data_IF_744622798953
#
_entry.id   IF_744622798953
#
_cell.length_a   1.000
_cell.length_b   1.000
_cell.length_c   1.000
_cell.angle_alpha   90.00
_cell.angle_beta   90.00
_cell.angle_gamma   90.00
#
_symmetry.space_group_name_H-M   'P 1'
#
loop_
_entity.id
_entity.type
_entity.pdbx_description
1 polymer ?
#
# COMPACT_ATOMS: atom_id res chain seq x y z
N UNK A 1 -1.27 -32.85 35.57
CA UNK A 1 0.27 -33.07 35.74
C UNK A 1 0.56 -31.87 35.10
N UNK A 2 1.66 -31.00 35.29
CA UNK A 2 2.30 -30.27 34.81
C UNK A 2 1.97 -29.17 33.25
N UNK A 3 1.37 -28.11 33.60
CA UNK A 3 1.18 -26.78 34.38
C UNK A 3 3.00 -26.41 33.37
N UNK A 4 2.90 -25.67 32.43
CA UNK A 4 3.93 -24.48 32.24
C UNK A 4 3.20 -23.03 31.61
N UNK A 5 3.55 -22.22 32.56
CA UNK A 5 2.88 -20.79 32.25
C UNK A 5 4.01 -20.09 32.12
N UNK A 6 3.47 -18.89 31.56
CA UNK A 6 4.52 -17.33 31.77
C UNK A 6 3.54 -16.83 30.43
N UNK A 7 2.61 -15.60 30.34
CA UNK A 7 2.76 -14.49 30.43
C UNK A 7 3.88 -13.62 29.55
N UNK A 8 3.72 -12.87 28.66
CA UNK A 8 2.88 -11.28 28.81
C UNK A 8 2.25 -10.89 27.60
N UNK A 9 1.16 -10.33 27.26
CA UNK A 9 0.64 -9.93 26.39
C UNK A 9 0.93 -8.18 26.91
N UNK A 10 1.60 -7.32 26.25
CA UNK A 10 1.89 -6.00 26.12
C UNK A 10 2.50 -5.32 25.96
N UNK A 11 2.32 -4.13 25.15
CA UNK A 11 3.44 -3.25 24.42
C UNK A 11 2.85 -3.25 22.87
N UNK A 12 2.45 -2.28 22.19
CA UNK A 12 2.61 -1.72 21.01
C UNK A 12 1.96 -0.52 20.64
N UNK A 13 1.49 0.20 22.02
CA UNK A 13 1.31 1.30 21.14
C UNK A 13 1.78 2.23 22.26
N UNK A 14 2.60 3.15 21.64
CA UNK A 14 2.95 4.85 22.89
C UNK A 14 3.18 5.66 21.82
N UNK A 15 1.70 6.28 21.13
CA UNK A 15 2.10 7.77 20.62
C UNK A 15 2.32 8.59 21.94
N UNK A 16 2.94 9.48 21.33
CA UNK A 16 4.08 10.73 22.26
C UNK A 16 2.58 11.30 23.23
N UNK A 17 2.81 10.83 24.29
CA UNK A 17 2.46 11.45 25.67
C UNK A 17 3.48 11.25 26.71
N UNK A 18 3.98 12.90 27.25
CA UNK A 18 5.33 12.19 28.25
C UNK A 18 4.39 11.60 29.31
N UNK A 19 5.55 10.23 29.96
CA UNK A 19 4.70 10.18 31.29
C UNK A 19 5.99 9.42 31.36
N UNK A 20 7.40 8.86 32.59
CA UNK A 20 7.97 8.02 32.69
C UNK A 20 7.61 6.63 32.47
N UNK A 21 8.42 5.59 32.40
CA UNK A 21 7.85 4.66 32.51
C UNK A 21 8.99 3.56 33.60
N UNK A 22 8.64 3.38 34.74
CA UNK A 22 9.70 2.89 35.47
C UNK A 22 10.21 1.47 35.25
N UNK A 23 11.38 1.44 35.13
CA UNK A 23 12.20 0.25 35.16
C UNK A 23 11.74 -1.58 35.59
N UNK A 24 11.19 -2.33 34.31
CA UNK A 24 11.37 -3.29 34.77
C UNK A 24 12.97 -3.97 34.02
N UNK A 25 13.43 -4.68 34.97
CA UNK A 25 15.22 -5.09 33.84
C UNK A 25 14.90 -6.27 32.83
N UNK A 26 14.50 -5.78 31.86
CA UNK A 26 14.62 -6.85 30.60
C UNK A 26 15.98 -6.28 29.92
N UNK A 27 16.92 -6.58 29.31
CA UNK A 27 17.84 -5.73 28.51
C UNK A 27 17.73 -4.56 27.83
N UNK A 28 18.37 -3.53 28.61
CA UNK A 28 17.44 -2.34 27.54
C UNK A 28 17.84 -1.94 26.34
N UNK A 29 17.01 -2.14 25.43
CA UNK A 29 16.99 -2.28 24.09
C UNK A 29 17.63 -0.60 23.75
N UNK A 30 18.85 -0.38 23.73
CA UNK A 30 18.99 1.20 22.70
C UNK A 30 18.37 1.68 21.66
N UNK A 31 17.65 2.20 22.28
CA UNK A 31 16.58 3.25 21.12
C UNK A 31 17.48 4.73 20.25
N UNK A 32 17.71 4.75 18.87
CA UNK A 32 17.85 5.65 17.89
C UNK A 32 16.67 6.21 17.51
N UNK A 33 16.41 7.48 17.89
CA UNK A 33 15.87 8.17 16.88
C UNK A 33 16.00 8.40 15.85
N UNK A 34 15.37 8.10 15.05
CA UNK A 34 16.10 7.63 13.12
C UNK A 34 15.46 8.65 12.36
N UNK A 35 15.75 9.82 11.45
CA UNK A 35 15.32 10.27 10.34
C UNK A 35 16.07 9.57 9.05
N UNK A 36 15.01 8.81 8.33
CA UNK A 36 15.57 8.54 6.81
C UNK A 36 15.04 9.74 5.58
N UNK A 37 16.04 10.08 5.47
CA UNK A 37 15.75 10.95 4.07
C UNK A 37 16.03 10.83 2.69
N UNK A 38 16.13 11.30 1.97
CA UNK A 38 16.65 11.21 0.65
C UNK A 38 17.93 12.36 -0.67
N UNK A 39 17.58 13.70 0.06
CA UNK A 39 18.71 14.54 0.23
C UNK A 39 19.34 14.88 1.14
N UNK A 40 19.14 14.42 2.17
CA UNK A 40 20.05 14.94 3.42
C UNK A 40 21.85 14.95 2.52
N UNK A 41 22.59 15.45 3.52
CA UNK A 41 24.37 15.35 3.88
C UNK A 41 24.63 16.12 4.78
N UNK A 42 26.31 16.17 4.40
CA UNK A 42 26.65 16.10 5.77
C UNK A 42 26.64 18.05 6.23
N UNK A 43 26.32 18.31 4.70
CA UNK A 43 26.48 19.68 5.56
C UNK A 43 24.75 20.06 6.29
N UNK A 44 23.45 19.31 6.07
CA UNK A 44 22.33 19.33 6.53
C UNK A 44 21.91 18.59 7.70
N UNK A 45 22.79 17.04 7.88
CA UNK A 45 22.29 16.02 8.50
C UNK A 45 21.79 16.78 10.32
N UNK A 46 22.68 17.56 10.75
CA UNK A 46 22.74 18.42 11.90
C UNK A 46 21.31 19.06 12.39
N UNK A 47 20.80 19.74 11.00
CA UNK A 47 19.32 20.74 11.36
C UNK A 47 18.16 19.43 11.51
N UNK A 48 18.53 18.34 10.76
CA UNK A 48 17.75 17.13 10.67
C UNK A 48 17.18 16.87 12.03
N UNK A 49 18.93 16.64 12.78
CA UNK A 49 19.02 15.44 13.97
C UNK A 49 18.35 16.72 15.04
N UNK A 50 18.35 18.38 15.23
CA UNK A 50 17.38 19.01 15.72
C UNK A 50 16.21 19.12 15.38
N UNK A 51 15.69 19.00 15.07
CA UNK A 51 14.46 18.07 15.07
C UNK A 51 13.38 17.93 15.92
N UNK A 52 14.72 16.67 16.47
CA UNK A 52 14.16 16.08 17.30
C UNK A 52 15.05 16.43 18.75
N UNK A 53 14.59 18.14 19.45
CA UNK A 53 15.65 18.05 20.66
C UNK A 53 14.71 16.88 21.47
N UNK A 54 15.76 16.91 22.77
CA UNK A 54 15.72 16.20 24.31
C UNK A 54 14.29 16.86 24.79
N UNK A 55 13.82 16.14 25.29
CA UNK A 55 12.31 16.87 26.26
C UNK A 55 12.54 16.96 27.72
N UNK A 56 12.19 18.86 27.48
CA UNK A 56 12.81 19.32 28.96
C UNK A 56 11.63 19.12 30.18
N UNK A 57 12.44 18.60 31.19
CA UNK A 57 11.20 18.18 32.53
C UNK A 57 11.57 19.68 33.67
N UNK A 58 10.74 20.20 33.92
CA UNK A 58 10.83 21.11 34.97
C UNK A 58 10.21 20.91 36.20
N UNK A 59 10.92 21.42 37.33
CA UNK A 59 10.27 21.57 38.35
C UNK A 59 10.22 22.66 39.12
N UNK A 60 9.04 23.17 39.37
CA UNK A 60 8.59 24.34 40.59
C UNK A 60 8.33 24.48 41.51
N UNK A 61 9.43 25.17 42.61
CA UNK A 61 9.40 25.22 43.84
C UNK A 61 8.66 26.11 43.98
N UNK A 62 8.09 26.09 45.36
CA UNK A 62 7.85 27.19 45.34
C UNK A 62 6.01 28.07 45.05
N UNK A 63 4.96 28.88 45.46
CA UNK A 63 3.78 29.13 45.13
C UNK A 63 3.71 30.22 43.70
N UNK A 64 3.10 29.98 42.36
CA UNK A 64 2.84 30.32 41.53
C UNK A 64 3.17 32.01 41.76
N UNK A 65 3.88 33.18 41.56
CA UNK A 65 4.25 34.21 41.86
C UNK A 65 5.67 34.68 41.41
N UNK A 66 6.41 35.44 42.12
CA UNK A 66 7.39 36.77 41.73
C UNK A 66 8.85 35.47 42.35
N UNK A 67 8.40 34.69 43.25
CA UNK A 67 9.84 33.59 43.98
C UNK A 67 9.80 32.69 43.70
N UNK A 68 9.00 31.83 43.04
CA UNK A 68 9.02 30.77 41.95
C UNK A 68 10.56 30.38 41.50
N UNK A 69 10.85 29.45 42.36
CA UNK A 69 12.33 29.14 41.47
C UNK A 69 12.05 27.74 40.45
N UNK A 70 12.62 27.48 39.44
CA UNK A 70 12.43 26.71 38.32
C UNK A 70 13.95 25.85 38.02
N UNK A 71 13.95 24.34 37.92
CA UNK A 71 14.90 23.48 37.97
C UNK A 71 14.36 22.60 36.68
N UNK A 72 15.18 23.17 35.68
CA UNK A 72 14.93 21.95 34.15
C UNK A 72 15.89 21.38 34.14
N UNK A 73 15.71 19.97 33.79
CA UNK A 73 16.25 19.03 33.28
C UNK A 73 16.17 18.02 32.02
N UNK A 74 16.84 17.46 31.49
CA UNK A 74 16.70 16.78 29.93
C UNK A 74 17.77 15.69 29.75
N UNK A 75 17.46 14.51 29.79
CA UNK A 75 17.92 13.90 29.06
C UNK A 75 18.20 13.41 27.64
N UNK A 76 19.82 13.26 27.74
CA UNK A 76 20.47 13.06 26.10
C UNK A 76 19.55 12.18 25.20
N UNK A 77 19.49 12.54 23.88
CA UNK A 77 18.93 11.82 23.16
C UNK A 77 19.45 11.45 22.02
N UNK A 78 19.78 10.17 21.21
CA UNK A 78 20.60 10.08 20.39
C UNK A 78 19.51 9.92 19.24
N UNK A 79 20.25 10.43 18.28
CA UNK A 79 19.88 10.94 16.69
C UNK A 79 20.06 10.34 15.41
N UNK A 80 19.78 9.35 14.83
CA UNK A 80 20.30 8.73 13.22
C UNK A 80 19.59 9.18 12.21
N UNK A 81 20.79 9.86 11.03
CA UNK A 81 19.83 10.22 10.47
C UNK A 81 20.71 9.17 9.04
N UNK A 82 19.59 8.77 8.36
CA UNK A 82 20.30 7.94 7.50
C UNK A 82 20.24 8.44 5.64
N UNK A 83 21.16 8.79 4.41
CA UNK A 83 20.31 8.92 3.84
C UNK A 83 20.41 7.99 2.79
N UNK A 84 18.91 7.49 2.33
CA UNK A 84 18.44 6.37 1.78
C UNK A 84 19.20 6.25 0.52
N UNK A 85 19.67 7.26 -0.52
CA UNK A 85 20.53 7.25 -1.79
C UNK A 85 21.45 6.77 -1.69
N UNK A 86 22.46 7.52 -0.62
CA UNK A 86 23.89 7.37 -0.67
C UNK A 86 24.09 6.41 0.42
N UNK A 87 23.13 5.62 1.27
CA UNK A 87 23.60 5.16 2.43
C UNK A 87 24.80 5.67 3.81
N UNK A 88 24.92 7.04 3.29
CA UNK A 88 25.35 8.02 4.57
C UNK A 88 24.50 7.90 5.80
N UNK A 89 25.54 7.74 7.01
CA UNK A 89 24.51 7.79 8.30
C UNK A 89 25.46 8.87 9.25
N UNK A 90 24.49 9.93 9.82
CA UNK A 90 25.38 10.80 10.55
C UNK A 90 24.47 10.27 11.89
N UNK A 91 25.48 10.37 13.38
CA UNK A 91 24.73 9.94 14.57
C UNK A 91 25.21 11.24 15.10
N UNK A 92 24.21 11.87 15.97
CA UNK A 92 24.51 12.96 16.38
C UNK A 92 23.37 12.33 18.16
N UNK A 93 24.40 13.26 19.55
CA UNK A 93 23.83 12.70 20.42
C UNK A 93 23.46 14.50 20.66
N UNK A 94 22.06 14.69 21.13
CA UNK A 94 21.59 16.15 21.55
C UNK A 94 21.47 16.19 23.21
N UNK A 95 21.88 17.10 23.58
CA UNK A 95 21.73 17.14 25.25
C UNK A 95 21.48 18.72 25.14
N UNK A 96 20.85 19.49 26.54
CA UNK A 96 20.67 20.67 26.70
C UNK A 96 21.97 21.23 27.98
N UNK A 97 23.28 22.11 27.53
CA UNK A 97 23.48 22.81 28.66
C UNK A 97 22.98 23.45 29.31
N UNK A 98 23.53 23.88 30.73
CA UNK A 98 22.94 24.45 31.55
C UNK A 98 21.60 23.89 32.78
N UNK A 99 21.73 22.43 32.73
CA UNK A 99 21.01 21.93 33.66
C UNK A 99 20.81 22.15 34.91
N UNK A 100 19.70 22.55 35.43
CA UNK A 100 18.94 22.92 36.57
C UNK A 100 18.79 24.19 36.64
N UNK A 101 18.49 25.00 35.30
CA UNK A 101 18.57 26.79 35.37
C UNK A 101 16.96 26.68 34.88
N UNK A 102 16.70 27.32 34.59
CA UNK A 102 15.10 28.20 33.95
C UNK A 102 14.87 27.47 32.47
N UNK A 103 13.71 27.60 32.39
CA UNK A 103 13.80 26.31 30.63
C UNK A 103 14.48 27.61 29.40
N UNK A 104 13.81 29.03 29.85
CA UNK A 104 14.59 29.54 28.86
C UNK A 104 16.42 29.85 28.61
N UNK A 105 16.92 29.26 29.83
CA UNK A 105 18.30 29.23 29.64
C UNK A 105 18.92 28.13 29.53
N UNK A 106 17.78 26.72 29.24
CA UNK A 106 18.79 25.50 28.88
C UNK A 106 19.12 25.95 27.48
N UNK A 107 20.61 25.34 26.62
CA UNK A 107 20.76 25.61 25.24
C UNK A 107 20.89 24.28 25.02
N UNK A 108 20.11 23.88 23.92
CA UNK A 108 20.32 22.50 22.71
C UNK A 108 21.78 22.70 22.22
N UNK A 109 22.75 22.25 22.63
CA UNK A 109 24.20 21.88 22.31
C UNK A 109 24.29 19.93 21.46
N UNK A 110 24.68 20.16 20.27
CA UNK A 110 24.89 18.57 19.15
C UNK A 110 26.32 18.60 19.18
N UNK A 111 26.45 16.93 19.34
CA UNK A 111 27.24 16.35 18.98
C UNK A 111 27.49 15.19 17.88
N UNK A 112 28.09 15.29 17.34
CA UNK A 112 28.22 14.27 16.57
C UNK A 112 29.33 13.08 16.95
N UNK A 113 28.63 11.86 16.86
CA UNK A 113 29.25 10.80 17.69
C UNK A 113 29.83 9.26 16.46
N UNK A 114 30.45 8.58 16.44
CA UNK A 114 30.82 7.34 15.88
C UNK A 114 29.07 6.49 16.06
N UNK A 115 28.82 5.91 15.13
CA UNK A 115 27.73 5.03 15.16
C UNK A 115 28.02 3.73 15.65
N UNK A 116 27.80 3.07 16.93
CA UNK A 116 27.62 1.68 17.06
C UNK A 116 27.37 0.53 15.67
N UNK A 117 28.38 -0.46 15.65
CA UNK A 117 28.43 -1.56 14.52
C UNK A 117 26.88 -2.20 14.53
N UNK A 118 26.43 -2.62 15.51
CA UNK A 118 25.03 -3.03 15.75
C UNK A 118 23.95 -2.12 14.93
N UNK A 119 24.02 -0.79 15.62
CA UNK A 119 22.91 0.17 14.97
C UNK A 119 23.24 0.58 13.56
N UNK A 120 24.55 0.11 13.39
CA UNK A 120 24.80 0.94 11.98
C UNK A 120 24.64 -0.31 10.90
N UNK A 121 24.42 -1.66 11.49
CA UNK A 121 24.50 -2.65 10.55
C UNK A 121 22.67 -3.20 10.83
N UNK A 122 21.64 -3.18 11.86
CA UNK A 122 20.41 -2.67 11.86
C UNK A 122 19.58 -1.63 10.70
N UNK A 123 20.78 -0.55 10.61
CA UNK A 123 20.39 0.97 9.23
C UNK A 123 20.73 0.00 8.04
N UNK A 124 21.89 -0.37 7.59
CA UNK A 124 22.02 -1.45 6.60
C UNK A 124 20.78 -2.24 6.58
N UNK A 125 20.48 -3.11 7.46
CA UNK A 125 19.82 -4.14 7.16
C UNK A 125 18.22 -3.65 6.37
N UNK A 126 17.90 -2.43 7.50
CA UNK A 126 16.91 -1.56 6.81
C UNK A 126 16.59 -0.91 5.80
N UNK A 127 18.05 -0.34 5.28
CA UNK A 127 17.82 0.22 3.83
C UNK A 127 17.85 -0.85 2.86
N UNK A 128 18.51 -2.29 3.16
CA UNK A 128 18.64 -3.51 2.48
C UNK A 128 17.17 -3.61 1.85
N UNK A 129 16.20 -3.86 3.08
CA UNK A 129 15.31 -4.47 3.37
C UNK A 129 13.98 -3.59 2.18
N UNK A 130 14.24 -2.17 2.13
CA UNK A 130 13.08 -1.29 1.39
C UNK A 130 13.92 -1.09 0.02
N UNK A 131 15.18 -1.47 -0.24
CA UNK A 131 15.46 -1.21 -1.99
C UNK A 131 15.34 -2.71 -2.10
N UNK A 132 14.78 -3.79 -1.48
CA UNK A 132 14.74 -4.88 -2.05
C UNK A 132 13.43 -5.12 -2.48
N UNK A 133 12.73 -4.60 -1.76
CA UNK A 133 11.04 -4.08 -2.15
C UNK A 133 11.09 -3.43 -3.32
N UNK A 134 11.30 -2.33 -3.67
CA UNK A 134 11.56 -1.45 -4.47
C UNK A 134 11.72 -2.41 -5.86
N UNK A 135 13.05 -2.80 -5.77
CA UNK A 135 13.42 -3.50 -7.11
C UNK A 135 11.89 -4.83 -7.30
N UNK A 136 11.50 -5.48 -5.73
CA UNK A 136 11.01 -6.34 -6.46
C UNK A 136 9.76 -5.93 -7.25
N UNK A 137 9.28 -4.83 -6.79
CA UNK A 137 8.38 -4.02 -8.00
C UNK A 137 8.43 -3.61 -9.06
N UNK A 138 9.91 -3.11 -8.84
CA UNK A 138 9.86 -2.77 -10.71
C UNK A 138 10.24 -4.30 -11.47
N UNK A 139 10.87 -5.24 -10.91
CA UNK A 139 10.66 -6.44 -11.82
C UNK A 139 9.48 -7.01 -12.25
N UNK A 140 8.67 -7.11 -11.19
CA UNK A 140 7.13 -7.29 -11.63
C UNK A 140 6.47 -6.50 -12.92
N UNK A 141 6.67 -5.06 -12.36
CA UNK A 141 6.03 -4.21 -13.24
C UNK A 141 6.63 -4.96 -14.86
N UNK A 142 8.13 -5.24 -15.20
CA UNK A 142 8.98 -5.43 -16.14
C UNK A 142 8.58 -6.33 -16.80
N UNK A 143 8.27 -7.45 -15.72
CA UNK A 143 7.88 -8.72 -16.70
C UNK A 143 6.54 -8.70 -16.61
N UNK A 144 5.55 -8.45 -16.01
CA UNK A 144 4.12 -8.18 -16.32
C UNK A 144 4.03 -7.59 -17.35
N UNK A 145 4.39 -6.40 -18.04
CA UNK A 145 4.74 -5.48 -19.08
C UNK A 145 5.42 -6.39 -20.41
N UNK A 146 5.78 -7.58 -20.36
CA UNK A 146 6.94 -8.83 -20.98
C UNK A 146 5.63 -9.13 -22.02
N UNK A 147 5.96 -9.24 -23.28
CA UNK A 147 5.31 -10.27 -24.46
C UNK A 147 4.57 -11.49 -23.84
N UNK A 148 5.07 -12.45 -23.34
CA UNK A 148 5.33 -13.25 -22.69
C UNK A 148 4.24 -13.73 -21.59
N UNK A 149 4.03 -12.39 -20.77
CA UNK A 149 3.15 -12.73 -19.80
C UNK A 149 1.77 -11.40 -20.94
N UNK A 150 1.79 -10.65 -21.09
CA UNK A 150 0.39 -10.57 -22.06
C UNK A 150 0.09 -11.74 -22.92
N UNK A 151 0.56 -12.61 -23.34
CA UNK A 151 0.42 -13.62 -24.51
C UNK A 151 -0.55 -14.83 -23.42
N UNK A 152 0.37 -14.74 -21.95
CA UNK A 152 -0.16 -15.90 -20.93
C UNK A 152 -1.61 -15.58 -20.50
N UNK A 153 -1.80 -14.32 -20.12
CA UNK A 153 -2.77 -13.69 -19.66
C UNK A 153 -4.16 -13.70 -20.86
N UNK A 154 -3.82 -13.86 -22.19
CA UNK A 154 -4.83 -13.88 -23.36
C UNK A 154 -4.93 -15.23 -23.17
N UNK A 155 -4.16 -16.52 -22.81
CA UNK A 155 -4.32 -17.93 -22.73
C UNK A 155 -5.10 -18.25 -22.22
N UNK A 156 -5.01 -17.73 -20.85
CA UNK A 156 -6.02 -17.56 -19.47
C UNK A 156 -6.80 -17.32 -19.66
N UNK A 157 -7.44 -16.02 -20.21
CA UNK A 157 -8.74 -15.61 -20.32
C UNK A 157 -9.40 -16.17 -21.44
N UNK A 158 -8.42 -16.88 -21.68
CA UNK A 158 -9.40 -17.79 -23.01
C UNK A 158 -9.54 -19.24 -22.42
N UNK A 159 -8.83 -20.17 -21.91
CA UNK A 159 -9.01 -21.16 -21.15
C UNK A 159 -10.23 -21.34 -20.05
N UNK A 160 -10.55 -19.97 -19.46
CA UNK A 160 -11.92 -19.96 -18.31
C UNK A 160 -13.09 -20.21 -19.23
N UNK A 161 -13.13 -20.31 -20.93
CA UNK A 161 -14.66 -20.69 -21.45
C UNK A 161 -14.56 -21.52 -21.84
N UNK A 162 -14.49 -23.06 -21.63
CA UNK A 162 -14.97 -24.41 -22.04
C UNK A 162 -16.21 -25.09 -20.78
N UNK A 163 -16.93 -23.78 -20.48
CA UNK A 163 -18.27 -23.98 -20.29
C UNK A 163 -19.22 -24.12 -21.11
N UNK A 164 -18.88 -24.79 -22.22
CA UNK A 164 -20.12 -25.21 -23.63
C UNK A 164 -21.34 -24.71 -23.85
N UNK A 165 -21.79 -23.11 -23.32
CA UNK A 165 -22.68 -22.42 -24.15
C UNK A 165 -21.91 -21.33 -24.80
N UNK A 166 -22.18 -20.67 -25.88
CA UNK A 166 -22.27 -20.24 -26.72
C UNK A 166 -20.78 -19.35 -27.12
N UNK A 167 -20.28 -20.02 -28.31
CA UNK A 167 -19.41 -18.83 -28.49
C UNK A 167 -19.88 -17.84 -28.83
N UNK A 168 -19.32 -16.54 -28.20
CA UNK A 168 -20.07 -15.43 -27.99
C UNK A 168 -20.18 -15.01 -29.17
N UNK A 169 -21.15 -14.53 -29.53
CA UNK A 169 -21.39 -13.63 -31.00
C UNK A 169 -20.69 -12.11 -30.94
N UNK A 170 -20.29 -12.03 -29.73
CA UNK A 170 -19.25 -10.26 -29.73
C UNK A 170 -17.52 -10.91 -30.36
N UNK A 171 -17.33 -11.76 -30.24
CA UNK A 171 -15.99 -11.99 -30.74
C UNK A 171 -14.85 -11.26 -29.89
N UNK A 172 -15.27 -11.19 -28.21
CA UNK A 172 -14.39 -10.35 -27.27
C UNK A 172 -13.14 -10.60 -27.15
N UNK A 173 -12.98 -12.10 -27.10
CA UNK A 173 -11.88 -13.21 -26.68
C UNK A 173 -10.37 -12.77 -26.73
N UNK A 174 -10.61 -12.09 -27.88
CA UNK A 174 -8.87 -10.74 -28.33
C UNK A 174 -8.40 -9.89 -28.13
N UNK A 175 -10.06 -8.98 -27.50
CA UNK A 175 -9.73 -7.71 -27.44
C UNK A 175 -9.07 -7.37 -25.82
N UNK A 176 -7.68 -6.11 -26.03
CA UNK A 176 -7.25 -6.07 -24.95
C UNK A 176 -7.81 -5.84 -23.32
N UNK A 177 -9.59 -5.08 -23.73
CA UNK A 177 -10.37 -5.27 -22.51
C UNK A 177 -10.68 -6.46 -21.83
N UNK A 178 -10.62 -8.04 -22.77
CA UNK A 178 -10.06 -9.07 -22.05
C UNK A 178 -9.64 -9.59 -20.81
N UNK A 179 -7.92 -8.80 -21.77
CA UNK A 179 -7.25 -9.75 -20.36
C UNK A 179 -6.80 -8.21 -19.81
N UNK A 180 -7.33 -7.07 -19.83
CA UNK A 180 -7.53 -5.96 -18.69
C UNK A 180 -8.45 -6.61 -16.94
N UNK A 181 -9.71 -6.57 -18.13
CA UNK A 181 -10.57 -7.31 -16.63
C UNK A 181 -10.08 -8.51 -16.17
N UNK A 182 -9.97 -9.38 -17.27
CA UNK A 182 -9.32 -10.49 -16.57
C UNK A 182 -8.11 -10.27 -15.15
N UNK A 183 -7.07 -9.42 -15.65
CA UNK A 183 -5.94 -9.45 -14.66
C UNK A 183 -6.70 -8.12 -13.78
N UNK A 184 -7.35 -7.50 -13.48
CA UNK A 184 -8.28 -6.97 -12.76
C UNK A 184 -9.08 -7.75 -11.54
N UNK A 185 -10.15 -8.48 -11.89
CA UNK A 185 -11.59 -9.21 -11.21
C UNK A 185 -11.05 -10.83 -11.32
N UNK A 186 -10.28 -11.18 -11.85
CA UNK A 186 -9.76 -13.00 -11.58
C UNK A 186 -9.04 -12.74 -10.53
N UNK A 187 -9.50 -13.62 -9.79
CA UNK A 187 -8.71 -13.97 -8.18
C UNK A 187 -7.25 -15.01 -8.58
N UNK A 188 -7.55 -15.71 -9.40
CA UNK A 188 -6.21 -16.51 -9.55
C UNK A 188 -4.89 -15.62 -10.30
N UNK A 189 -5.86 -14.58 -11.24
CA UNK A 189 -4.60 -13.29 -11.87
C UNK A 189 -4.05 -12.63 -10.61
N UNK A 190 -4.89 -12.25 -9.80
CA UNK A 190 -4.27 -11.97 -8.59
C UNK A 190 -3.24 -12.40 -7.73
N UNK A 191 -3.62 -13.95 -7.40
CA UNK A 191 -3.09 -14.64 -6.81
C UNK A 191 -1.60 -14.99 -7.02
N UNK A 192 -1.89 -15.00 -8.58
CA UNK A 192 -0.63 -14.87 -9.34
C UNK A 192 0.38 -13.74 -8.92
N UNK A 193 0.23 -12.49 -9.51
CA UNK A 193 0.40 -11.16 -8.83
C UNK A 193 0.99 -11.20 -7.68
N UNK A 194 -0.12 -11.93 -6.75
CA UNK A 194 1.15 -11.92 -5.35
C UNK A 194 2.26 -12.81 -5.07
N UNK A 195 2.29 -14.04 -5.92
CA UNK A 195 3.05 -15.05 -5.86
C UNK A 195 4.65 -14.72 -6.56
N UNK A 196 4.47 -14.07 -7.42
CA UNK A 196 5.54 -13.06 -8.24
C UNK A 196 6.25 -12.10 -7.78
N UNK A 197 5.51 -11.75 -6.51
CA UNK A 197 6.06 -10.55 -6.15
C UNK A 197 6.69 -10.82 -5.17
N UNK A 198 6.19 -11.60 -4.26
CA UNK A 198 6.83 -12.59 -3.04
C UNK A 198 8.39 -12.84 -3.75
N UNK A 199 8.30 -14.00 -4.85
CA UNK A 199 9.41 -14.60 -5.37
C UNK A 199 10.40 -13.66 -5.82
N UNK A 200 9.48 -12.57 -6.30
CA UNK A 200 10.73 -11.49 -6.58
C UNK A 200 11.51 -10.67 -5.51
N UNK A 201 10.82 -10.24 -4.65
CA UNK A 201 10.55 -9.73 -3.19
C UNK A 201 12.18 -10.96 -2.74
N UNK A 202 12.15 -12.45 -2.27
CA UNK A 202 12.49 -13.50 -2.08
C UNK A 202 13.94 -13.41 -2.76
N UNK A 203 13.79 -13.26 -4.02
CA UNK A 203 15.45 -13.00 -4.88
C UNK A 203 16.28 -12.53 -4.52
N UNK A 204 15.57 -10.87 -3.95
CA UNK A 204 16.12 -9.42 -3.92
C UNK A 204 16.61 -9.45 -2.39
N UNK A 205 15.83 -10.23 -1.20
CA UNK A 205 16.31 -9.88 -0.44
C UNK A 205 16.71 -11.18 0.68
N UNK A 206 16.07 -12.28 -0.06
CA UNK A 206 16.06 -13.52 0.75
C UNK A 206 14.89 -13.51 2.17
N UNK A 207 14.92 -14.39 2.83
CA UNK A 207 14.07 -14.11 3.82
C UNK A 207 14.18 -13.37 4.64
N UNK A 208 12.79 -12.88 5.38
CA UNK A 208 12.69 -12.10 6.33
C UNK A 208 12.44 -12.24 7.74
N UNK A 209 12.63 -13.83 7.56
CA UNK A 209 12.83 -14.52 9.07
C UNK A 209 14.12 -14.53 9.66
N UNK A 210 13.99 -13.44 10.85
CA UNK A 210 15.51 -12.92 11.77
C UNK A 210 16.14 -12.04 10.97
N UNK A 211 15.61 -11.00 10.35
CA UNK A 211 15.94 -9.86 9.09
C UNK A 211 15.60 -8.75 11.29
N UNK A 212 14.21 -9.09 11.08
CA UNK A 212 14.03 -8.09 12.42
C UNK A 212 13.45 -8.98 13.40
N UNK A 213 13.67 -8.68 14.74
CA UNK A 213 13.00 -9.02 15.79
C UNK A 213 11.94 -8.42 16.30
N UNK A 214 11.60 -7.67 16.07
CA UNK A 214 10.14 -6.51 15.97
C UNK A 214 10.39 -5.33 15.14
N UNK A 215 9.26 -5.52 14.30
CA UNK A 215 9.15 -4.41 13.26
C UNK A 215 7.56 -4.00 12.79
N UNK A 216 7.47 -2.49 13.28
CA UNK A 216 6.51 -1.59 12.91
C UNK A 216 7.01 -0.83 11.60
N UNK A 217 5.89 -0.53 10.80
CA UNK A 217 6.74 0.39 9.62
C UNK A 217 5.21 0.87 8.96
N UNK A 218 5.24 1.94 8.97
CA UNK A 218 3.98 2.83 8.33
C UNK A 218 4.46 3.60 7.18
N UNK A 219 3.55 4.50 6.32
CA UNK A 219 4.12 5.74 5.21
C UNK A 219 4.93 6.36 6.08
N UNK A 220 4.60 6.58 7.36
CA UNK A 220 5.70 8.01 8.06
C UNK A 220 6.01 7.72 8.95
N UNK A 221 6.34 6.56 9.42
CA UNK A 221 7.01 5.95 10.56
C UNK A 221 7.37 4.86 10.51
N UNK A 222 8.20 4.04 11.25
CA UNK A 222 8.60 3.23 11.40
C UNK A 222 9.65 2.56 13.31
N UNK A 223 9.44 1.38 13.20
CA UNK A 223 10.34 0.86 14.51
C UNK A 223 10.79 -0.19 14.08
N UNK A 224 11.86 -0.94 14.06
CA UNK A 224 12.68 -2.14 14.17
C UNK A 224 13.74 -2.21 15.27
N UNK A 225 13.76 -3.49 15.22
CA UNK A 225 14.67 -3.91 16.19
C UNK A 225 15.92 -5.28 16.22
N UNK A 226 16.81 -5.52 16.47
CA UNK A 226 17.40 -6.90 16.46
C UNK A 226 18.94 -6.76 17.47
N UNK A 227 19.25 -7.80 18.38
CA UNK A 227 20.17 -7.93 18.94
C UNK A 227 20.58 -6.81 19.96
N UNK A 228 19.40 -6.39 20.41
CA UNK A 228 19.23 -5.24 22.07
C UNK A 228 19.40 -3.95 20.97
N UNK A 229 19.24 -3.76 19.74
CA UNK A 229 19.59 -2.32 19.68
C UNK A 229 17.97 -2.33 18.88
N UNK A 230 17.58 -1.09 18.88
CA UNK A 230 16.22 -0.58 18.08
C UNK A 230 16.45 0.78 17.52
N UNK A 231 15.74 1.00 16.30
CA UNK A 231 15.86 1.89 15.42
C UNK A 231 14.12 2.12 15.25
N UNK A 232 13.98 3.72 15.53
CA UNK A 232 12.63 4.25 15.72
C UNK A 232 12.40 5.88 14.91
N UNK A 233 11.42 5.74 14.49
CA UNK A 233 11.21 7.22 13.74
C UNK A 233 10.44 7.54 12.57
N UNK A 234 11.03 8.70 11.62
CA UNK A 234 10.00 8.86 10.68
C UNK A 234 11.13 8.97 9.38
N UNK A 235 10.72 9.14 8.12
CA UNK A 235 11.29 9.16 6.82
C UNK A 235 10.72 9.97 5.94
N UNK A 236 11.30 11.11 5.17
CA UNK A 236 11.01 11.59 4.49
C UNK A 236 10.11 12.03 3.42
N UNK A 237 10.12 10.29 3.08
CA UNK A 237 8.93 10.02 1.93
C UNK A 237 9.21 8.76 1.61
N UNK A 238 8.71 7.91 2.22
CA UNK A 238 8.48 6.53 1.72
C UNK A 238 7.17 5.87 1.41
N UNK A 239 6.93 5.54 0.39
CA UNK A 239 5.75 5.10 0.09
C UNK A 239 5.13 3.79 0.62
N UNK A 240 3.56 4.30 1.68
CA UNK A 240 3.19 3.51 1.94
C UNK A 240 2.90 2.50 1.26
N UNK A 241 2.35 2.93 0.70
CA UNK A 241 1.75 2.03 -1.19
C UNK A 241 2.84 1.90 -1.84
N UNK A 242 3.31 0.49 -2.77
CA UNK A 242 3.64 0.44 -3.51
C UNK A 242 2.94 0.12 -4.85
N UNK A 243 2.75 0.51 -5.76
CA UNK A 243 1.88 0.07 -7.10
C UNK A 243 2.42 -0.84 -8.09
N UNK A 244 1.84 -2.20 -8.69
CA UNK A 244 2.07 -2.53 -9.77
C UNK A 244 1.06 -1.79 -10.76
N UNK A 245 1.70 -1.58 -12.03
CA UNK A 245 0.82 -1.29 -13.24
C UNK A 245 1.15 -1.88 -14.62
N UNK A 246 0.12 -2.31 -15.10
CA UNK A 246 -0.01 -2.63 -16.19
C UNK A 246 -0.65 -2.15 -17.35
N UNK A 247 -0.52 -2.29 -18.14
CA UNK A 247 -0.91 -1.28 -19.42
C UNK A 247 -1.34 -2.85 -20.60
N UNK A 248 -2.72 -2.82 -20.97
CA UNK A 248 -2.91 -3.44 -22.09
C UNK A 248 -3.40 -2.42 -23.06
N UNK A 249 -2.85 -2.51 -24.08
CA UNK A 249 -2.31 -1.29 -25.00
C UNK A 249 -3.85 -1.73 -26.31
N UNK A 250 -4.71 -0.30 -26.83
CA UNK A 250 -6.15 -0.51 -27.62
C UNK A 250 -5.84 0.24 -28.07
N UNK A 251 -5.56 0.67 -29.72
CA UNK A 251 -5.50 1.69 -30.45
C UNK A 251 -7.21 2.43 -30.86
N UNK A 252 -8.11 1.76 -30.02
CA UNK A 252 -9.45 2.14 -30.89
C UNK A 252 -9.90 2.26 -29.50
N UNK A 253 -10.05 2.00 -28.57
CA UNK A 253 -10.45 3.03 -27.17
C UNK A 253 -9.15 3.48 -26.15
N UNK A 254 -8.66 3.43 -26.03
CA UNK A 254 -7.50 3.61 -25.36
C UNK A 254 -7.00 2.63 -24.53
N UNK A 255 -5.77 2.79 -24.12
CA UNK A 255 -5.30 1.93 -23.19
C UNK A 255 -5.66 1.34 -22.13
N UNK A 256 -6.14 0.69 -21.36
CA UNK A 256 -6.20 -0.22 -20.44
C UNK A 256 -5.14 -0.18 -19.55
N UNK A 257 -5.33 0.56 -18.00
CA UNK A 257 -4.32 0.35 -17.32
C UNK A 257 -4.33 0.03 -15.90
N UNK A 258 -4.47 -1.26 -15.48
CA UNK A 258 -4.84 -1.70 -14.32
C UNK A 258 -3.47 -1.84 -13.19
N UNK A 259 -3.83 -1.33 -11.95
CA UNK A 259 -3.12 -0.65 -10.70
C UNK A 259 -3.47 -2.10 -9.54
N UNK A 260 -2.97 -1.85 -8.97
CA UNK A 260 -2.61 -2.67 -8.19
C UNK A 260 -1.36 -1.61 -6.64
N UNK A 261 -2.27 -1.71 -5.65
CA UNK A 261 -1.40 -0.83 -4.15
C UNK A 261 -1.31 -2.18 -3.85
N UNK A 262 -0.72 -1.95 -3.14
CA UNK A 262 0.38 -3.33 -2.19
C UNK A 262 0.91 -2.62 -1.39
N UNK A 263 0.29 -3.67 0.38
CA UNK A 263 0.38 -3.62 1.14
C UNK A 263 0.83 -4.47 1.86
N UNK A 264 1.53 -4.03 3.42
CA UNK A 264 1.77 -5.04 4.43
C UNK A 264 0.34 -5.60 4.79
N UNK A 265 0.39 -7.03 4.88
CA UNK A 265 -0.96 -7.83 5.25
C UNK A 265 -1.09 -7.45 6.79
N UNK A 266 -2.88 -7.80 7.23
CA UNK A 266 -3.08 -7.57 8.13
C UNK A 266 -2.27 -8.05 9.91
N UNK A 267 -1.20 -7.05 10.62
CA UNK A 267 -0.76 -7.91 11.66
C UNK A 267 1.00 -8.13 11.27
N UNK A 268 1.45 -7.40 9.78
CA UNK A 268 2.82 -7.96 9.56
C UNK A 268 2.94 -8.79 8.56
N UNK A 269 2.09 -9.88 8.74
CA UNK A 269 2.22 -10.94 7.43
C UNK A 269 1.78 -10.83 6.73
N UNK A 270 2.52 -11.41 5.71
CA UNK A 270 2.33 -11.22 4.11
C UNK A 270 1.88 -10.17 3.47
N UNK A 271 1.40 -9.99 2.02
CA UNK A 271 1.34 -8.83 1.07
C UNK A 271 0.21 -8.85 1.11
N UNK A 272 -0.71 -7.81 0.96
CA UNK A 272 -2.41 -7.63 0.43
C UNK A 272 -2.18 -6.71 -0.97
N UNK A 273 -2.93 -6.82 -1.98
CA UNK A 273 -3.13 -6.57 -2.98
C UNK A 273 -4.55 -5.73 -3.24
N UNK A 274 -4.71 -4.28 -3.09
CA UNK A 274 -6.13 -3.90 -3.43
C UNK A 274 -5.80 -2.88 -5.08
N UNK A 275 -7.10 -3.46 -5.69
CA UNK A 275 -7.24 -2.70 -6.77
C UNK A 275 -7.44 -1.08 -6.85
N UNK A 276 -6.30 -0.51 -7.39
CA UNK A 276 -6.10 0.79 -7.25
C UNK A 276 -7.09 1.42 -7.99
N UNK A 277 -8.47 1.40 -8.01
CA UNK A 277 -9.38 2.04 -8.89
C UNK A 277 -9.76 3.48 -9.16
N UNK A 278 -8.72 4.31 -8.66
CA UNK A 278 -8.53 5.83 -8.78
C UNK A 278 -7.72 5.96 -10.04
N UNK A 279 -6.61 5.07 -10.02
CA UNK A 279 -5.41 4.66 -11.17
C UNK A 279 -5.69 4.27 -12.16
N UNK A 280 -6.78 3.08 -12.09
CA UNK A 280 -7.00 2.20 -12.73
C UNK A 280 -7.93 2.63 -14.11
N UNK A 281 -7.98 2.22 -14.89
CA UNK A 281 -8.33 2.73 -16.33
C UNK A 281 -9.12 1.09 -17.20
N UNK A 282 -10.62 1.08 -17.39
CA UNK A 282 -11.07 1.02 -18.37
C UNK A 282 -11.98 1.12 -19.52
N UNK A 283 -11.47 1.55 -20.79
CA UNK A 283 -12.37 2.06 -21.87
C UNK A 283 -11.99 3.49 -21.60
N UNK A 284 -10.87 4.18 -20.99
CA UNK A 284 -10.39 5.11 -21.30
C UNK A 284 -11.11 5.85 -20.07
N UNK A 285 -11.91 4.95 -18.81
CA UNK A 285 -12.56 5.65 -17.98
C UNK A 285 -12.08 5.01 -16.50
N UNK A 286 -11.88 5.67 -15.35
CA UNK A 286 -11.24 5.47 -14.31
C UNK A 286 -12.38 4.35 -13.68
N UNK A 287 -12.20 3.43 -12.81
CA UNK A 287 -12.63 2.31 -12.42
C UNK A 287 -13.55 3.31 -11.49
N UNK A 288 -13.09 4.03 -10.59
CA UNK A 288 -13.64 4.65 -9.56
C UNK A 288 -14.91 5.94 -10.22
N UNK A 289 -14.83 6.12 -11.71
CA UNK A 289 -15.79 7.12 -12.19
C UNK A 289 -17.04 6.19 -12.44
N UNK A 290 -17.05 5.32 -12.50
CA UNK A 290 -17.85 4.13 -13.17
C UNK A 290 -19.02 4.24 -12.29
N UNK A 291 -18.30 4.24 -11.11
CA UNK A 291 -19.40 4.16 -9.96
C UNK A 291 -20.82 5.61 -9.72
N UNK A 292 -20.10 6.41 -10.31
CA UNK A 292 -20.82 7.39 -10.22
C UNK A 292 -21.32 8.47 -11.92
N UNK A 293 -20.82 8.18 -12.60
CA UNK A 293 -21.28 8.53 -14.19
C UNK A 293 -21.49 7.40 -14.94
N UNK A 294 -22.04 6.54 -14.31
CA UNK A 294 -23.07 5.23 -15.19
C UNK A 294 -22.58 5.53 -16.71
N UNK A 295 -21.26 5.12 -16.90
CA UNK A 295 -21.00 5.66 -18.72
C UNK A 295 -21.82 5.24 -19.52
N UNK A 296 -21.97 6.00 -20.71
CA UNK A 296 -23.19 5.45 -21.91
C UNK A 296 -22.54 4.46 -22.99
N UNK A 297 -23.45 3.89 -23.63
CA UNK A 297 -22.99 3.45 -24.98
C UNK A 297 -21.47 2.69 -24.39
N UNK A 298 -21.50 1.61 -23.50
CA UNK A 298 -20.19 0.90 -23.41
C UNK A 298 -20.19 -0.50 -24.46
N UNK A 299 -19.06 -0.68 -24.77
CA UNK A 299 -18.75 -1.73 -25.91
C UNK A 299 -19.40 -3.10 -25.30
N UNK A 300 -19.97 -3.82 -26.42
CA UNK A 300 -20.56 -4.98 -25.90
C UNK A 300 -19.62 -5.86 -24.97
N UNK A 301 -18.05 -6.04 -25.79
CA UNK A 301 -17.09 -6.47 -25.23
C UNK A 301 -16.84 -6.32 -23.70
N UNK A 302 -16.82 -4.90 -23.13
CA UNK A 302 -16.92 -4.62 -21.90
C UNK A 302 -17.33 -5.17 -21.28
N UNK A 303 -18.82 -5.19 -21.30
CA UNK A 303 -19.84 -5.77 -20.43
C UNK A 303 -19.94 -7.41 -20.38
N UNK A 304 -19.84 -8.10 -21.71
CA UNK A 304 -19.51 -9.64 -21.70
C UNK A 304 -18.46 -9.70 -21.03
N UNK A 305 -17.64 -9.13 -21.26
CA UNK A 305 -16.39 -9.48 -20.11
C UNK A 305 -16.18 -9.53 -18.88
N UNK A 306 -16.71 -8.16 -18.11
CA UNK A 306 -17.26 -8.01 -17.08
C UNK A 306 -18.11 -8.82 -15.92
N UNK A 307 -18.87 -9.20 -17.22
CA UNK A 307 -20.32 -10.07 -16.66
C UNK A 307 -19.75 -11.65 -16.54
N UNK A 308 -18.37 -12.25 -17.16
CA UNK A 308 -17.97 -13.04 -16.61
C UNK A 308 -16.91 -13.35 -15.30
N UNK A 309 -16.48 -12.40 -14.78
CA UNK A 309 -15.56 -11.98 -13.63
C UNK A 309 -16.64 -11.09 -12.20
N UNK A 310 -17.90 -10.70 -13.14
CA UNK A 310 -18.94 -9.59 -11.92
C UNK A 310 -20.04 -10.10 -12.04
N UNK A 311 -20.55 -10.34 -11.37
CA UNK A 311 -22.32 -10.08 -11.07
C UNK A 311 -23.02 -9.59 -11.72
N UNK A 312 -24.14 -9.67 -12.40
CA UNK A 312 -24.52 -8.30 -12.84
C UNK A 312 -26.18 -8.61 -12.86
N UNK A 313 -26.80 -7.54 -12.74
CA UNK A 313 -28.16 -7.17 -13.20
C UNK A 313 -28.57 -6.37 -13.60
N UNK A 314 -29.55 -6.28 -14.41
CA UNK A 314 -29.57 -5.63 -15.86
C UNK A 314 -31.07 -5.46 -16.43
N UNK A 315 -31.49 -4.02 -16.30
CA UNK A 315 -32.92 -3.16 -16.06
C UNK A 315 -32.87 -2.15 -17.11
N UNK A 316 -33.83 -2.36 -18.25
CA UNK A 316 -34.15 -1.36 -19.51
C UNK A 316 -34.98 -1.97 -20.27
N UNK A 317 -34.92 -1.33 -21.78
CA UNK A 317 -35.67 -1.69 -22.61
C UNK A 317 -37.15 -1.49 -22.91
N UNK A 318 -37.74 -0.63 -21.96
CA UNK A 318 -39.15 -0.43 -22.48
C UNK A 318 -39.67 0.79 -22.94
N UNK A 319 -39.20 0.61 -24.45
CA UNK A 319 -40.16 1.48 -25.23
C UNK A 319 -40.84 1.05 -26.44
N UNK A 320 -42.15 1.10 -27.66
CA UNK A 320 -42.16 0.43 -29.06
C UNK A 320 -42.72 -0.67 -28.60
N UNK A 321 -43.50 -1.17 -27.60
CA UNK A 321 -43.98 -2.90 -27.80
C UNK A 321 -43.05 -3.73 -27.45
N UNK A 322 -41.97 -3.77 -26.89
CA UNK A 322 -41.66 -4.65 -26.29
C UNK A 322 -41.12 -5.20 -24.26
N UNK A 323 -41.58 -6.11 -23.88
CA UNK A 323 -41.27 -6.57 -22.87
C UNK A 323 -40.00 -5.67 -22.17
N UNK A 324 -40.21 -4.84 -20.84
CA UNK A 324 -38.85 -4.08 -20.45
C UNK A 324 -38.47 -5.68 -19.76
N UNK A 325 -36.93 -5.42 -20.07
CA UNK A 325 -35.89 -6.48 -19.68
C UNK A 325 -35.29 -6.08 -18.16
N UNK A 326 -35.84 -7.13 -17.31
CA UNK A 326 -35.78 -7.24 -15.71
C UNK A 326 -34.78 -8.60 -15.24
N UNK A 327 -33.69 -8.69 -15.52
CA UNK A 327 -32.52 -9.60 -15.47
C UNK A 327 -32.42 -9.64 -13.71
N UNK A 328 -32.42 -10.37 -12.80
CA UNK A 328 -31.54 -10.53 -11.24
C UNK A 328 -30.22 -10.77 -11.76
N UNK A 329 -29.81 -10.74 -10.36
CA UNK A 329 -28.64 -11.16 -10.43
C UNK A 329 -27.78 -12.21 -11.22
N UNK A 330 -26.95 -12.26 -12.15
CA UNK A 330 -26.03 -13.42 -12.68
C UNK A 330 -24.62 -12.99 -13.26
N UNK A 331 -24.22 -14.47 -13.91
CA UNK A 331 -23.27 -14.26 -15.00
C UNK A 331 -23.17 -14.91 -15.98
N UNK A 332 -22.47 -14.52 -16.99
CA UNK A 332 -22.11 -14.88 -18.17
C UNK A 332 -23.12 -14.32 -19.39
N UNK A 333 -24.16 -13.25 -18.69
CA UNK A 333 -25.04 -12.77 -20.30
C UNK A 333 -24.33 -12.02 -21.13
N UNK A 334 -24.83 -12.08 -22.49
CA UNK A 334 -24.22 -11.77 -23.46
C UNK A 334 -24.64 -10.59 -24.22
N UNK A 335 -24.29 -9.60 -23.92
CA UNK A 335 -24.98 -8.33 -24.53
C UNK A 335 -25.45 -8.56 -26.24
N UNK A 336 -26.76 -8.12 -26.82
CA UNK A 336 -27.28 -8.70 -27.66
C UNK A 336 -25.99 -7.43 -29.04
N UNK A 337 -26.34 -8.33 -30.06
CA UNK A 337 -25.99 -7.81 -31.55
C UNK A 337 -27.38 -7.21 -32.25
N UNK A 338 -27.76 -5.59 -31.98
CA UNK A 338 -28.50 -5.30 -32.49
C UNK A 338 -28.80 -5.21 -33.89
N UNK A 339 -29.41 -6.15 -34.56
CA UNK A 339 -29.79 -6.50 -36.01
C UNK A 339 -31.25 -6.86 -36.43
N UNK A 340 -32.05 -5.88 -36.68
CA UNK A 340 -33.65 -6.78 -36.93
C UNK A 340 -34.67 -6.29 -36.31
N UNK A 341 -34.87 -4.71 -36.16
CA UNK A 341 -36.35 -4.46 -35.80
C UNK A 341 -36.14 -3.02 -35.60
N UNK A 342 -37.80 -2.07 -36.13
CA UNK A 342 -38.12 -1.03 -36.61
C UNK A 342 -37.74 -0.25 -35.37
N UNK A 343 -37.68 -0.63 -34.30
CA UNK A 343 -37.16 0.26 -33.04
C UNK A 343 -35.30 0.22 -32.84
N UNK A 344 -34.95 1.01 -32.78
CA UNK A 344 -33.35 1.13 -32.71
C UNK A 344 -33.06 -0.06 -31.82
N UNK A 345 -31.50 0.70 -31.54
CA UNK A 345 -31.03 -0.69 -30.12
C UNK A 345 -31.42 -0.36 -28.75
N UNK A 346 -31.96 -1.07 -28.07
CA UNK A 346 -32.62 -1.21 -26.44
C UNK A 346 -31.21 -1.12 -25.22
N UNK A 347 -31.10 -0.33 -25.07
CA UNK A 347 -30.00 0.53 -24.20
C UNK A 347 -30.73 -0.55 -23.01
N UNK A 348 -29.22 -1.24 -21.75
CA UNK A 348 -29.69 -1.81 -20.62
C UNK A 348 -28.72 -1.10 -20.12
N UNK A 349 -29.51 -0.70 -18.60
CA UNK A 349 -28.29 -0.83 -17.00
C UNK A 349 -27.82 -1.92 -16.83
N UNK A 350 -26.63 -2.18 -17.15
CA UNK A 350 -25.99 -3.10 -16.35
C UNK A 350 -25.08 -2.71 -15.09
N UNK A 351 -25.55 -3.63 -13.47
CA UNK A 351 -25.40 -3.19 -12.38
C UNK A 351 -24.19 -4.28 -11.93
N UNK A 352 -23.27 -4.07 -11.50
CA UNK A 352 -22.21 -4.84 -11.41
C UNK A 352 -22.12 -4.78 -9.70
N UNK A 353 -22.07 -6.29 -9.24
CA UNK A 353 -22.20 -6.15 -7.30
C UNK A 353 -20.79 -7.49 -7.27
N UNK A 354 -20.38 -6.52 -6.06
CA UNK A 354 -19.03 -6.40 -5.32
C UNK A 354 -19.06 -8.35 -5.21
N UNK A 355 -17.86 -8.51 -3.89
CA UNK A 355 -18.26 -9.90 -3.63
C UNK A 355 -18.78 -10.33 -2.87
N UNK A 356 -19.72 -9.10 -2.28
CA UNK A 356 -20.32 -9.14 -0.74
C UNK A 356 -21.76 -8.91 -1.51
N UNK A 357 -22.40 -8.49 -2.34
CA UNK A 357 -23.54 -8.32 -3.38
C UNK A 357 -23.56 -7.22 -3.34
N UNK A 358 -23.16 -5.86 -3.27
CA UNK A 358 -23.46 -4.64 -2.79
C UNK A 358 -23.58 -3.79 -3.88
N UNK A 359 -23.83 -3.49 -4.85
CA UNK A 359 -23.75 -2.74 -6.03
C UNK A 359 -22.18 -2.02 -5.56
N UNK A 360 -21.27 -2.24 -7.33
CA UNK A 360 -19.86 -1.73 -6.93
C UNK A 360 -20.03 -0.85 -8.29
N UNK A 361 -20.59 -0.77 -9.14
CA UNK A 361 -20.68 0.32 -10.36
C UNK A 361 -21.85 -0.14 -11.17
N UNK A 362 -22.18 0.69 -11.83
CA UNK A 362 -23.24 0.56 -13.28
C UNK A 362 -22.75 1.08 -14.74
N UNK A 363 -23.12 0.28 -15.75
CA UNK A 363 -22.89 1.32 -16.88
C UNK A 363 -24.04 1.08 -17.92
N UNK A 364 -24.22 1.83 -19.20
CA UNK A 364 -25.08 1.54 -19.86
C UNK A 364 -24.52 0.89 -21.38
N UNK A 365 -25.03 0.00 -21.83
CA UNK A 365 -25.02 -0.32 -23.27
C UNK A 365 -26.10 -1.69 -23.63
N UNK A 366 -26.17 -2.41 -24.76
CA UNK A 366 -26.86 -2.98 -25.11
C UNK A 366 -27.18 -4.17 -24.46
N UNK A 367 -28.60 -4.19 -24.55
CA UNK A 367 -29.53 -5.53 -23.65
C UNK A 367 -29.05 -6.84 -24.06
N UNK A 368 -29.20 -7.06 -23.23
CA UNK A 368 -28.93 -8.83 -23.88
C UNK A 368 -29.91 -9.72 -24.74
#
# INVERSE_FOLDING_TARGET
MERNSIKALLYGALTASGMGISVSANAAITQYQTEICYSCSAGNAIDFAKKYPPTVECKINGPFGWDYTQECYSQPRDVLIINANSGQKWYYQLNHTNQGKFRNELTLNTTEKNLPADANNLADELLRYYAAWDRAVSLVNDQYQSQTMQTAFLSEALTQRFSTASASPNNCENEPITRAAHFAYDVKARANLHKSLVNKFQQEYGSVDGAFETKQMTALNFSVSKGGVGLGGSWQYVPETRSVSVTFADSVNGDHIIVYDIFKGPRGTGLDFELAEHTSFLGGSRIKDMRRSRPANVSNCMLEVLNKHLEASIAGGGGGGHDPVNLGKGYDRIPGRGFGGISGPQTCTWTYYDPWGKPYFSMEGACP
#
